data_IF_923216685384
#
_entry.id   IF_923216685384
#
_cell.length_a   1.000
_cell.length_b   1.000
_cell.length_c   1.000
_cell.angle_alpha   90.00
_cell.angle_beta   90.00
_cell.angle_gamma   90.00
#
_symmetry.space_group_name_H-M   'P 1'
#
loop_
_entity.id
_entity.type
_entity.pdbx_description
1 polymer ?
#
# COMPACT_ATOMS: atom_id res chain seq x y z
N UNK A 1 6.75 9.85 -14.11
CA UNK A 1 7.15 10.88 -13.43
C UNK A 1 7.08 12.00 -12.26
N UNK A 2 7.90 11.80 -11.02
CA UNK A 2 7.03 12.94 -10.40
C UNK A 2 7.18 14.54 -10.54
N UNK A 3 6.58 15.21 -10.62
CA UNK A 3 6.48 16.49 -10.73
C UNK A 3 5.36 17.08 -9.32
N UNK A 4 6.18 18.52 -9.26
CA UNK A 4 5.26 18.94 -7.96
C UNK A 4 3.10 19.65 -8.87
N UNK A 5 3.78 20.01 -9.79
CA UNK A 5 2.51 20.45 -10.29
C UNK A 5 2.30 19.38 -11.67
N UNK A 6 0.69 19.84 -11.67
CA UNK A 6 0.56 18.70 -13.09
C UNK A 6 -0.46 17.12 -12.89
N UNK A 7 -1.36 17.62 -13.84
CA UNK A 7 -2.69 16.67 -13.62
C UNK A 7 -2.11 15.17 -14.47
N UNK A 8 -0.79 15.03 -15.41
CA UNK A 8 -0.41 13.95 -15.87
C UNK A 8 1.06 13.47 -14.77
N UNK A 9 1.07 13.60 -14.05
CA UNK A 9 2.64 13.76 -12.88
C UNK A 9 2.13 13.32 -11.66
N UNK A 10 3.20 12.21 -11.02
CA UNK A 10 2.98 11.75 -9.79
C UNK A 10 3.51 12.97 -8.69
N UNK A 11 2.38 13.17 -7.80
CA UNK A 11 2.19 14.29 -6.69
C UNK A 11 1.04 14.44 -6.02
N UNK A 12 1.06 15.26 -5.07
CA UNK A 12 0.43 14.94 -3.71
C UNK A 12 -1.20 14.94 -3.99
N UNK A 13 -1.60 15.81 -5.33
CA UNK A 13 -3.00 15.88 -5.90
C UNK A 13 -3.37 14.71 -6.82
N UNK A 14 -2.58 14.41 -7.81
CA UNK A 14 -2.83 13.19 -7.56
C UNK A 14 -2.68 11.62 -7.24
N UNK A 15 -1.81 11.47 -6.21
CA UNK A 15 -2.34 10.71 -5.35
C UNK A 15 -3.23 10.53 -4.30
N UNK A 16 -3.48 11.96 -3.73
CA UNK A 16 -4.40 12.08 -3.68
C UNK A 16 -6.53 11.79 -3.87
N UNK A 17 -6.12 12.19 -5.05
CA UNK A 17 -7.10 11.70 -6.39
C UNK A 17 -7.46 9.71 -5.94
N UNK A 18 -6.56 9.17 -6.09
CA UNK A 18 -6.18 8.09 -6.62
C UNK A 18 -6.67 7.58 -4.74
N UNK A 19 -6.07 8.01 -3.71
CA UNK A 19 -6.20 7.30 -2.44
C UNK A 19 -8.19 7.83 -2.13
N UNK A 20 -8.66 9.13 -2.65
CA UNK A 20 -9.72 9.55 -2.33
C UNK A 20 -10.93 8.00 -3.55
N UNK A 21 -10.50 8.41 -4.51
CA UNK A 21 -11.29 7.21 -5.55
C UNK A 21 -11.56 6.11 -4.94
N UNK A 22 -10.22 5.23 -4.56
CA UNK A 22 -10.37 4.17 -3.98
C UNK A 22 -11.26 4.06 -2.51
N UNK A 23 -11.24 5.03 -1.53
CA UNK A 23 -11.71 5.27 -0.78
C UNK A 23 -13.73 5.10 -1.04
N UNK A 24 -13.68 6.21 -1.81
CA UNK A 24 -15.66 5.94 -2.33
C UNK A 24 -15.94 4.84 -2.83
N UNK A 25 -15.15 4.13 -3.81
CA UNK A 25 -15.44 3.11 -4.34
C UNK A 25 -15.80 1.87 -3.16
N UNK A 26 -14.59 1.83 -2.17
CA UNK A 26 -14.61 0.57 -1.79
C UNK A 26 -15.89 1.21 -0.49
N UNK A 27 -16.10 2.10 0.06
CA UNK A 27 -17.13 2.57 0.78
C UNK A 27 -18.19 1.87 -0.03
N UNK A 28 -18.38 1.97 -1.27
CA UNK A 28 -19.64 1.87 -1.86
C UNK A 28 -20.19 0.24 -2.08
N UNK A 29 -19.11 -0.48 -1.95
CA UNK A 29 -18.64 -1.29 -3.01
C UNK A 29 -18.44 -2.48 -2.00
N UNK A 30 -17.95 -2.57 -0.85
CA UNK A 30 -16.88 -3.78 -0.16
C UNK A 30 -18.28 -4.00 1.32
N UNK A 31 -19.37 -3.45 1.16
CA UNK A 31 -20.08 -4.43 2.44
C UNK A 31 -19.56 -3.70 3.63
N UNK A 32 -18.23 -3.36 4.30
CA UNK A 32 -17.58 -3.20 5.00
C UNK A 32 -18.21 -2.41 5.82
N UNK A 33 -18.36 -1.07 5.36
CA UNK A 33 -19.18 -0.17 5.98
C UNK A 33 -17.59 0.51 7.03
N UNK A 34 -18.30 0.43 8.66
CA UNK A 34 -17.49 0.94 9.56
C UNK A 34 -16.29 0.16 9.64
N UNK A 35 -16.00 -1.18 9.12
CA UNK A 35 -14.93 -1.98 9.13
C UNK A 35 -13.99 -2.03 8.36
N UNK A 36 -13.81 -0.71 7.32
CA UNK A 36 -13.33 -0.81 6.32
C UNK A 36 -11.69 -0.59 6.70
N UNK A 37 -10.94 -1.63 6.20
CA UNK A 37 -9.46 -1.24 6.44
C UNK A 37 -8.59 -1.44 5.72
N UNK A 38 -7.11 -0.71 5.59
CA UNK A 38 -6.61 -0.65 4.16
C UNK A 38 -5.11 -1.13 4.38
N UNK A 39 -4.28 -2.19 4.44
CA UNK A 39 -3.18 -2.49 4.55
C UNK A 39 -2.15 -1.54 3.97
N UNK A 40 -0.68 -0.86 4.41
CA UNK A 40 -0.03 0.25 3.72
C UNK A 40 1.11 -0.14 3.78
N UNK A 41 1.74 -0.38 2.06
CA UNK A 41 3.21 -0.69 2.65
C UNK A 41 4.38 0.35 1.41
N UNK A 42 5.07 0.27 1.55
CA UNK A 42 5.77 1.59 0.67
C UNK A 42 7.57 0.81 0.30
N UNK A 43 7.97 1.25 -0.91
CA UNK A 43 9.37 0.91 -1.14
C UNK A 43 10.50 2.07 -0.84
N UNK A 44 11.77 1.79 -1.25
CA UNK A 44 12.92 2.99 -1.49
C UNK A 44 12.95 3.90 -1.81
N UNK A 45 11.47 4.06 -3.31
CA UNK A 45 11.79 5.12 -4.06
C UNK A 45 12.00 6.40 -2.97
N UNK A 46 11.89 7.64 -3.72
CA UNK A 46 11.58 8.98 -3.58
C UNK A 46 10.60 9.40 -3.30
N UNK A 47 9.96 9.36 -1.77
CA UNK A 47 8.84 10.17 -1.45
C UNK A 47 7.83 8.60 -1.24
N UNK A 48 8.40 7.68 -1.23
CA UNK A 48 7.08 6.11 -1.01
C UNK A 48 6.73 6.55 0.32
N UNK A 49 7.57 7.01 1.15
CA UNK A 49 6.64 7.02 2.57
C UNK A 49 5.82 8.29 2.73
N UNK A 50 6.08 9.54 1.97
CA UNK A 50 5.21 10.81 1.94
C UNK A 50 3.80 10.30 1.30
N UNK A 51 3.74 9.71 0.15
CA UNK A 51 2.75 9.32 -0.47
C UNK A 51 2.23 8.07 0.45
N UNK A 52 2.80 7.40 0.89
CA UNK A 52 2.40 6.08 2.00
C UNK A 52 1.05 6.72 3.15
N UNK A 53 2.28 7.52 3.75
CA UNK A 53 1.12 8.52 4.91
C UNK A 53 0.17 9.47 4.14
N UNK A 54 0.23 9.69 2.77
CA UNK A 54 -1.13 10.62 2.56
C UNK A 54 -1.99 10.34 2.08
N UNK A 55 -1.94 8.78 1.15
CA UNK A 55 -2.81 7.80 1.12
C UNK A 55 -3.53 7.22 2.92
N UNK A 56 -2.95 7.00 3.21
CA UNK A 56 -3.26 6.48 4.88
C UNK A 56 -4.62 7.95 5.97
N UNK A 57 -3.46 9.08 5.40
CA UNK A 57 -4.56 10.40 5.79
C UNK A 57 -5.87 10.50 4.89
N UNK A 58 -6.21 10.25 4.18
CA UNK A 58 -7.24 10.41 3.02
C UNK A 58 -8.35 9.21 3.54
N UNK A 59 -7.38 7.98 4.09
CA UNK A 59 -8.46 6.68 4.26
C UNK A 59 -9.12 7.19 5.20
N UNK A 60 -7.87 7.57 6.25
CA UNK A 60 -8.50 7.88 7.69
C UNK A 60 -9.97 8.56 7.56
N UNK A 61 -9.92 9.79 6.89
CA UNK A 61 -10.49 10.54 6.66
C UNK A 61 -12.28 10.45 6.11
N UNK A 62 -12.09 9.16 5.27
CA UNK A 62 -13.17 8.00 5.03
C UNK A 62 -13.51 7.03 6.20
N UNK A 63 -12.47 6.73 6.99
CA UNK A 63 -13.26 6.29 8.44
C UNK A 63 -12.57 4.80 8.22
N UNK A 64 -11.42 4.70 7.48
CA UNK A 64 -10.63 3.36 7.19
C UNK A 64 -9.76 3.10 8.32
N UNK A 65 -9.56 1.73 9.02
CA UNK A 65 -8.71 1.86 10.24
C UNK A 65 -7.57 1.00 8.96
N UNK A 66 -6.18 1.73 9.27
CA UNK A 66 -4.85 1.73 8.74
C UNK A 66 -4.09 0.77 9.06
N UNK A 67 -3.45 -0.76 8.61
CA UNK A 67 -2.60 -1.79 9.11
C UNK A 67 -0.84 -0.71 8.13
N UNK A 68 -0.78 0.51 8.69
CA UNK A 68 0.41 0.17 8.50
C UNK A 68 2.31 0.10 8.50
N UNK A 69 2.63 -0.70 7.73
CA UNK A 69 4.20 -1.16 7.50
C UNK A 69 5.10 -0.40 7.44
N UNK A 70 5.73 0.52 8.61
CA UNK A 70 6.92 0.95 9.01
C UNK A 70 8.39 0.34 8.10
N UNK A 71 9.06 1.26 7.35
CA UNK A 71 10.30 0.94 6.31
C UNK A 71 9.97 0.24 5.03
N UNK A 72 10.82 -0.11 4.50
CA UNK A 72 10.66 -0.38 3.06
C UNK A 72 10.12 -1.67 2.72
N UNK A 73 9.08 -2.08 2.37
CA UNK A 73 8.75 -3.70 1.86
C UNK A 73 8.04 -4.00 0.67
N UNK A 74 8.52 -5.36 0.54
CA UNK A 74 8.33 -5.86 -1.08
C UNK A 74 6.51 -5.93 -1.80
N UNK A 75 6.67 -5.95 -2.54
CA UNK A 75 4.64 -5.62 -2.80
C UNK A 75 4.40 -7.45 -2.71
N UNK A 76 5.30 -8.55 -3.00
CA UNK A 76 4.52 -9.65 -2.85
C UNK A 76 4.42 -10.29 -0.56
N UNK A 77 4.99 -8.94 0.05
CA UNK A 77 5.09 -9.00 1.37
C UNK A 77 3.81 -7.96 1.83
N UNK A 78 3.26 -7.23 1.20
CA UNK A 78 2.01 -6.34 0.82
C UNK A 78 0.69 -7.17 0.55
N UNK A 79 0.85 -8.41 -0.37
CA UNK A 79 0.34 -8.78 -0.90
C UNK A 79 -0.42 -10.08 0.62
N UNK A 80 0.92 -10.50 1.34
CA UNK A 80 0.14 -11.24 2.14
C UNK A 80 0.07 -10.32 3.39
N UNK A 81 0.62 -9.06 3.37
CA UNK A 81 0.00 -8.67 4.46
C UNK A 81 -1.67 -8.22 4.63
N UNK A 82 -2.24 -8.15 3.65
CA UNK A 82 -3.78 -7.80 3.22
C UNK A 82 -4.59 -8.95 3.50
N UNK A 83 -3.90 -10.38 3.40
CA UNK A 83 -4.36 -11.47 3.79
C UNK A 83 -4.40 -11.52 5.35
N UNK A 84 -3.12 -11.60 5.60
CA UNK A 84 -3.21 -11.58 7.22
C UNK A 84 -3.81 -11.04 7.83
N UNK A 85 -3.71 -9.47 7.85
CA UNK A 85 -4.61 -8.48 8.14
C UNK A 85 -6.29 -8.70 8.34
N UNK A 86 -6.95 -9.66 6.85
CA UNK A 86 -8.33 -9.58 6.40
C UNK A 86 -8.69 -8.05 6.31
N UNK A 87 -7.85 -7.50 5.88
CA UNK A 87 -8.01 -6.12 5.21
C UNK A 87 -8.94 -5.87 3.56
N UNK A 88 -9.65 -5.30 3.75
CA UNK A 88 -10.63 -5.08 2.91
C UNK A 88 -9.88 -4.22 1.33
N UNK A 89 -9.12 -3.55 1.71
CA UNK A 89 -7.77 -3.62 0.36
C UNK A 89 -6.47 -3.29 0.84
N UNK A 90 -5.80 -2.64 0.07
CA UNK A 90 -4.16 -2.40 0.23
C UNK A 90 -3.31 -1.49 -1.09
N UNK A 91 -2.65 -0.90 -0.58
CA UNK A 91 -2.04 0.13 -1.22
C UNK A 91 -0.17 -0.70 -1.44
N UNK A 92 0.68 -0.65 -2.20
CA UNK A 92 1.64 -0.32 -2.37
C UNK A 92 2.40 0.70 -3.26
N UNK A 93 2.84 1.49 -2.73
CA UNK A 93 3.32 2.59 -2.89
C UNK A 93 5.06 2.36 -3.44
N UNK A 94 4.94 2.49 -4.57
CA UNK A 94 6.28 1.81 -6.01
C UNK A 94 5.84 1.87 -7.32
N UNK A 95 6.98 2.03 -8.33
CA UNK A 95 7.16 2.39 -9.95
C UNK A 95 8.06 0.87 -9.78
N UNK A 96 7.36 0.15 -9.42
CA UNK A 96 8.75 -1.50 -9.77
C UNK A 96 10.26 -0.84 -9.37
N UNK A 97 10.69 -1.39 -11.35
CA UNK A 97 12.08 -1.27 -12.05
C UNK A 97 11.69 0.14 -12.38
N UNK A 98 11.44 1.04 -12.44
CA UNK A 98 11.62 2.42 -12.80
C UNK A 98 12.64 3.07 -12.17
N UNK A 99 13.26 3.92 -13.22
CA UNK A 99 14.30 5.10 -11.98
C UNK A 99 13.66 5.33 -10.73
N UNK A 100 14.65 5.71 -9.58
CA UNK A 100 13.81 5.88 -8.21
C UNK A 100 12.92 7.26 -7.93
N UNK A 101 13.34 7.91 -9.06
CA UNK A 101 12.61 9.23 -8.95
C UNK A 101 11.11 9.09 -9.41
N UNK A 102 10.73 8.15 -10.14
CA UNK A 102 9.47 7.85 -10.44
C UNK A 102 8.55 7.08 -9.32
N UNK A 103 7.22 7.49 -9.39
CA UNK A 103 6.70 6.89 -8.23
C UNK A 103 4.92 6.08 -8.72
N UNK A 104 4.62 5.57 -7.73
CA UNK A 104 3.45 5.34 -8.50
C UNK A 104 2.51 4.40 -7.11
N UNK A 105 1.18 4.61 -7.45
CA UNK A 105 0.06 3.85 -6.53
C UNK A 105 -0.34 2.44 -6.89
N UNK A 106 -0.06 1.18 -6.18
CA UNK A 106 -0.63 -0.10 -6.92
C UNK A 106 -1.79 -0.66 -5.69
N UNK A 107 -2.90 -1.06 -5.73
CA UNK A 107 -3.83 -1.26 -5.10
C UNK A 107 -4.45 -2.69 -5.15
N UNK A 108 -4.34 -3.45 -4.17
CA UNK A 108 -4.38 -4.28 -3.80
C UNK A 108 -5.88 -4.84 -3.57
N UNK A 109 -6.93 -5.96 -3.86
CA UNK A 109 -8.23 -6.43 -3.29
C UNK A 109 -8.22 -6.91 -2.22
N UNK A 110 -9.29 -7.18 -1.48
CA UNK A 110 -9.61 -8.29 -0.46
C UNK A 110 -9.10 -9.96 -0.82
N UNK A 111 -8.36 -10.28 -0.60
CA UNK A 111 -7.32 -11.34 -0.56
C UNK A 111 -6.03 -11.22 -1.18
N UNK A 112 -5.44 -10.39 -1.43
CA UNK A 112 -3.69 -9.83 -1.45
C UNK A 112 -4.34 -10.28 -3.36
N UNK A 113 -4.91 -10.13 -4.23
CA UNK A 113 -4.42 -9.78 -5.56
C UNK A 113 -5.01 -8.01 -6.04
N UNK A 114 -3.81 -7.81 -6.97
CA UNK A 114 -4.05 -6.26 -7.05
C UNK A 114 -5.52 -6.39 -7.99
N UNK A 115 -6.15 -5.21 -7.94
CA UNK A 115 -7.43 -5.06 -8.89
C UNK A 115 -7.65 -5.60 -9.74
N UNK A 116 -8.44 -6.25 -10.28
CA UNK A 116 -8.55 -6.76 -11.49
C UNK A 116 -10.22 -6.27 -11.96
N UNK A 117 -10.73 -6.00 -13.26
CA UNK A 117 -12.26 -6.01 -13.52
C UNK A 117 -12.97 -7.04 -12.65
N UNK A 118 -14.04 -5.84 -12.09
CA UNK A 118 -14.67 -4.82 -12.47
C UNK A 118 -14.19 -3.68 -11.50
N UNK A 119 -13.28 -4.00 -10.70
CA UNK A 119 -12.88 -3.00 -9.50
C UNK A 119 -12.09 -1.84 -9.92
N UNK A 120 -10.99 -2.39 -11.26
CA UNK A 120 -10.55 -1.59 -11.40
C UNK A 120 -10.71 0.01 -11.99
N UNK A 121 -11.78 -0.52 -13.49
CA UNK A 121 -12.76 0.57 -13.84
C UNK A 121 -13.45 1.31 -12.72
N UNK A 122 -14.03 0.71 -11.92
CA UNK A 122 -14.93 1.44 -10.94
C UNK A 122 -14.01 1.92 -10.25
N UNK A 123 -13.20 2.03 -9.43
CA UNK A 123 -12.03 2.79 -8.41
C UNK A 123 -11.56 4.55 -10.01
N UNK A 124 -11.24 3.64 -11.17
CA UNK A 124 -10.56 4.82 -12.13
C UNK A 124 -11.84 5.89 -12.68
N UNK A 125 -12.85 5.87 -12.23
CA UNK A 125 -14.64 6.06 -12.46
C UNK A 125 -14.43 7.25 -11.32
N UNK A 126 -14.28 6.96 -9.97
CA UNK A 126 -14.29 7.61 -8.69
C UNK A 126 -13.00 8.63 -8.65
N UNK A 127 -11.55 8.11 -8.89
CA UNK A 127 -10.39 8.86 -9.04
C UNK A 127 -11.07 10.29 -10.07
N UNK A 128 -11.58 10.17 -11.41
CA UNK A 128 -11.79 10.88 -12.56
C UNK A 128 -12.80 12.13 -12.09
N UNK A 129 -13.72 11.89 -10.71
CA UNK A 129 -14.77 12.21 -10.44
C UNK A 129 -14.18 13.02 -8.56
N UNK A 130 -13.27 12.73 -8.54
CA UNK A 130 -12.46 13.41 -7.06
C UNK A 130 -12.23 14.49 -7.45
N UNK A 131 -13.05 15.63 -6.51
CA UNK A 131 -12.93 17.34 -6.63
C UNK A 131 -12.10 17.47 -5.46
N UNK A 132 -12.93 16.93 -4.04
CA UNK A 132 -12.17 17.62 -2.92
C UNK A 132 -11.21 16.33 -1.95
N UNK A 133 -10.63 16.38 -1.47
CA UNK A 133 -9.82 15.98 -1.17
C UNK A 133 -9.51 16.23 0.47
N UNK A 134 -10.35 15.40 1.17
CA UNK A 134 -10.13 15.63 2.88
C UNK A 134 -9.38 14.62 3.22
N UNK A 135 -8.54 15.41 4.19
CA UNK A 135 -7.39 14.54 4.86
C UNK A 135 -7.45 14.42 6.64
N UNK A 136 -7.22 13.62 7.16
CA UNK A 136 -7.23 13.08 8.64
C UNK A 136 -5.44 13.35 8.94
N UNK A 137 -4.52 13.87 9.75
CA UNK A 137 -3.58 14.04 9.85
C UNK A 137 -3.12 12.35 10.64
N UNK A 138 -2.18 12.30 9.83
CA UNK A 138 -1.51 10.62 10.02
C UNK A 138 -1.55 10.26 11.78
N UNK A 139 -0.36 11.51 12.50
CA UNK A 139 -0.42 11.31 13.54
C UNK A 139 -1.40 11.30 14.95
N UNK A 140 -2.75 11.80 14.16
CA UNK A 140 -3.84 11.94 14.68
C UNK A 140 -4.93 10.49 14.58
N UNK A 141 -4.35 9.74 13.68
CA UNK A 141 -5.15 8.31 13.42
C UNK A 141 -4.18 7.41 14.55
N UNK A 142 -2.26 7.56 14.38
CA UNK A 142 -2.02 7.13 15.10
C UNK A 142 -2.52 6.94 17.03
N UNK A 143 -2.68 8.42 17.48
CA UNK A 143 -2.86 8.24 18.86
C UNK A 143 -4.68 8.06 19.06
N UNK A 144 -5.33 7.81 18.10
CA UNK A 144 -6.72 7.23 18.08
C UNK A 144 -6.78 5.64 17.81
N UNK A 145 -5.69 5.00 17.71
CA UNK A 145 -5.47 3.72 17.50
C UNK A 145 -6.02 3.39 15.93
N UNK A 146 -6.32 4.32 15.05
CA UNK A 146 -6.72 3.75 13.89
C UNK A 146 -5.70 3.78 12.76
N UNK A 147 -4.77 3.97 13.06
CA UNK A 147 -3.25 3.70 11.82
C UNK A 147 -2.37 2.28 13.16
N UNK A 148 -2.30 1.49 13.00
CA UNK A 148 -1.54 0.09 13.82
C UNK A 148 -0.27 -0.25 12.90
N UNK A 149 0.77 -0.26 13.63
CA UNK A 149 2.10 -0.52 12.98
C UNK A 149 1.87 -2.03 12.97
N UNK A 150 2.02 -2.90 12.31
CA UNK A 150 2.22 -4.80 11.94
C UNK A 150 3.57 -4.71 11.12
N UNK A 151 4.21 -4.38 10.71
CA UNK A 151 5.64 -4.48 10.23
C UNK A 151 5.98 -5.93 11.21
N UNK A 152 6.60 -5.68 12.28
CA UNK A 152 6.81 -7.14 13.18
C UNK A 152 6.54 -8.44 13.02
N UNK A 153 4.82 -8.27 12.98
CA UNK A 153 4.35 -9.77 12.67
C UNK A 153 4.26 -9.75 11.70
N UNK A 154 4.14 -9.00 10.42
CA UNK A 154 4.18 -9.15 9.31
C UNK A 154 4.91 -10.39 8.69
N UNK A 155 6.52 -9.24 9.14
CA UNK A 155 8.02 -9.94 8.56
C UNK A 155 8.34 -11.17 9.20
N UNK A 156 7.60 -11.53 10.13
CA UNK A 156 8.15 -12.36 10.61
C UNK A 156 6.82 -13.67 9.97
N UNK A 157 5.41 -13.61 9.99
CA UNK A 157 4.79 -14.49 9.27
C UNK A 157 4.85 -14.76 7.79
N UNK A 158 5.45 -13.83 7.02
CA UNK A 158 5.78 -13.52 5.48
C UNK A 158 6.96 -14.65 5.17
N UNK A 159 8.14 -13.98 6.15
CA UNK A 159 9.33 -15.09 6.35
C UNK A 159 9.58 -16.45 6.62
N UNK A 160 8.19 -16.77 7.70
CA UNK A 160 7.85 -18.36 8.18
C UNK A 160 7.06 -18.46 6.73
N UNK A 161 6.20 -18.14 6.35
CA UNK A 161 5.39 -18.22 4.98
C UNK A 161 6.29 -18.97 3.20
N UNK A 162 7.26 -18.17 3.57
CA UNK A 162 7.81 -18.35 2.07
C UNK A 162 9.52 -19.58 2.68
N UNK A 163 9.48 -19.53 4.17
CA UNK A 163 10.48 -20.64 4.58
C UNK A 163 9.40 -22.00 4.04
N UNK A 164 8.52 -22.08 4.49
CA UNK A 164 7.73 -23.55 3.95
C UNK A 164 7.61 -23.78 2.06
N UNK A 165 8.20 -22.85 1.20
CA UNK A 165 8.14 -23.23 0.35
C UNK A 165 9.61 -23.75 -0.17
N UNK A 166 10.21 -23.63 1.08
CA UNK A 166 11.66 -23.92 0.99
C UNK A 166 12.05 -25.81 0.39
N UNK A 167 12.56 -26.18 -0.42
CA UNK A 167 12.57 -27.76 -0.80
C UNK A 167 14.11 -28.53 0.16
N UNK A 168 13.78 -29.31 0.96
CA UNK A 168 15.06 -29.78 1.52
C UNK A 168 16.31 -30.10 0.25
N UNK A 169 17.54 -30.21 0.88
CA UNK A 169 19.05 -30.02 0.50
C UNK A 169 19.56 -29.28 0.81
N UNK A 170 21.16 -29.88 0.56
CA UNK A 170 22.08 -28.93 0.97
C UNK A 170 22.29 -27.10 1.11
N UNK A 171 22.71 -26.70 2.20
CA UNK A 171 23.01 -25.43 2.38
C UNK A 171 24.34 -24.98 2.28
N UNK A 172 25.22 -25.61 1.78
CA UNK A 172 26.79 -24.95 1.79
C UNK A 172 27.10 -24.07 0.86
N UNK A 173 26.48 -23.93 -0.27
CA UNK A 173 26.87 -22.65 -0.97
C UNK A 173 27.27 -21.28 -0.47
N UNK A 174 28.40 -20.92 -0.83
CA UNK A 174 28.57 -19.41 -0.30
C UNK A 174 27.98 -18.90 -1.44
N UNK A 175 27.48 -17.68 -0.52
CA UNK A 175 26.34 -16.62 -1.34
C UNK A 175 27.34 -15.20 -0.92
N UNK A 176 27.19 -14.50 -1.78
CA UNK A 176 27.26 -13.15 -2.02
C UNK A 176 26.01 -12.52 -1.98
N UNK A 177 25.07 -11.79 -1.24
CA UNK A 177 23.92 -11.01 -2.12
C UNK A 177 24.09 -9.59 -1.12
N UNK A 178 23.16 -9.07 -2.44
CA UNK A 178 23.12 -7.72 -2.33
C UNK A 178 21.61 -6.97 -3.30
N UNK A 179 20.92 -6.19 -2.25
CA UNK A 179 19.43 -5.88 -2.86
C UNK A 179 19.67 -4.73 -3.92
N UNK A 180 20.82 -4.07 -4.12
CA UNK A 180 21.55 -3.24 -4.35
C UNK A 180 20.68 -1.92 -3.59
N UNK A 181 19.42 -1.45 -5.17
CA UNK A 181 18.63 -0.49 -4.98
C UNK A 181 16.91 -0.64 -3.80
N UNK A 182 16.99 -2.31 -3.77
CA UNK A 182 15.86 -3.04 -3.79
C UNK A 182 15.44 -2.90 -2.16
N UNK A 183 14.27 -3.51 -1.75
CA UNK A 183 13.74 -3.81 -0.49
C UNK A 183 13.99 -5.06 0.08
N UNK A 184 15.01 -5.97 -0.63
CA UNK A 184 15.04 -6.87 -0.17
C UNK A 184 16.20 -7.41 1.25
N UNK A 185 16.94 -6.22 1.70
CA UNK A 185 17.74 -6.09 2.73
C UNK A 185 17.31 -6.31 4.51
#
# INVERSE_FOLDING_TARGET
>A
KMFPVGSNSINDRTIGESAQGLAEYVMATSGAGSDASCTIAYDTRHRSEHFARLCSEILLAAGFKIFFLRGYRSTPELSYAVRYTKSTCGIMVTASHNPPSDNAVKVYWAGGVQVLPPHDKGIIQRVMQANDIVRVPFEDGVQKGQVVFVEDEIDTAFVKAVLKQATPGARDLSVIYTPLHGVGA
#
